data_IF_062378250006
#
_entry.id   IF_062378250006
#
_cell.length_a   1.000
_cell.length_b   1.000
_cell.length_c   1.000
_cell.angle_alpha   90.00
_cell.angle_beta   90.00
_cell.angle_gamma   90.00
#
_symmetry.space_group_name_H-M   'P 1'
#
loop_
_entity.id
_entity.type
_entity.pdbx_description
1 polymer ?
#
# COMPACT_ATOMS: atom_id res chain seq x y z
N UNK A 1 -27.41 -11.06 -16.33
CA UNK A 1 -26.79 -10.59 -15.32
C UNK A 1 -25.51 -11.05 -15.13
N UNK A 2 -24.66 -10.76 -15.69
CA UNK A 2 -23.13 -10.56 -15.12
C UNK A 2 -22.84 -10.79 -13.71
N UNK A 3 -22.55 -11.69 -13.31
CA UNK A 3 -22.24 -11.56 -11.59
C UNK A 3 -21.27 -10.70 -11.70
N UNK A 4 -21.07 -9.70 -10.95
CA UNK A 4 -20.18 -8.80 -10.13
C UNK A 4 -19.06 -9.71 -9.53
N UNK A 5 -18.44 -10.06 -10.48
CA UNK A 5 -17.04 -10.49 -9.25
C UNK A 5 -16.65 -10.00 -8.38
N UNK A 6 -16.33 -10.73 -6.98
CA UNK A 6 -15.91 -9.77 -5.87
C UNK A 6 -15.17 -9.71 -6.04
N UNK A 7 -14.51 -7.97 -6.49
CA UNK A 7 -13.21 -7.50 -6.89
C UNK A 7 -12.72 -6.95 -5.54
N UNK A 8 -11.93 -7.67 -5.68
CA UNK A 8 -10.96 -6.91 -4.02
C UNK A 8 -9.53 -6.67 -4.84
N UNK A 9 -9.31 -5.15 -4.37
CA UNK A 9 -8.20 -4.87 -4.67
C UNK A 9 -7.07 -4.88 -3.78
N UNK A 10 -5.85 -4.74 -4.27
CA UNK A 10 -4.37 -4.91 -3.84
C UNK A 10 -4.41 -3.71 -2.77
N UNK A 11 -3.95 -4.23 -1.39
CA UNK A 11 -3.65 -3.12 -0.01
C UNK A 11 -2.41 -2.89 -0.25
N UNK A 12 -1.40 -2.93 -0.75
CA UNK A 12 -0.32 -2.16 -1.25
C UNK A 12 -0.89 -0.86 -2.64
N UNK A 13 -1.99 -1.11 -3.45
CA UNK A 13 -2.08 0.06 -3.92
C UNK A 13 -2.69 0.95 -3.02
N UNK A 14 -2.70 1.00 -1.79
CA UNK A 14 -2.91 2.75 -0.86
C UNK A 14 -1.68 3.22 -0.62
N UNK A 15 -0.50 2.67 -0.97
CA UNK A 15 0.56 3.52 -1.41
C UNK A 15 1.24 3.86 -2.49
N UNK A 16 0.52 3.59 -3.82
CA UNK A 16 0.28 4.28 -5.06
C UNK A 16 -0.32 5.40 -5.29
N UNK A 17 -1.74 5.05 -4.95
CA UNK A 17 -3.06 5.85 -5.29
C UNK A 17 -2.78 7.16 -4.31
N UNK A 18 -2.13 6.66 -2.79
CA UNK A 18 -1.40 8.17 -2.28
C UNK A 18 -0.44 9.04 -3.18
N UNK A 19 0.64 8.25 -3.51
CA UNK A 19 1.29 9.06 -4.57
C UNK A 19 1.06 9.82 -5.32
N UNK A 20 0.22 8.79 -6.33
CA UNK A 20 -0.36 10.13 -7.80
C UNK A 20 -1.58 8.41 -8.21
N UNK A 21 -2.56 8.90 -8.55
CA UNK A 21 -3.77 8.12 -8.82
C UNK A 21 -3.18 8.10 -10.32
N UNK A 22 -2.59 8.66 -11.60
CA UNK A 22 -2.16 8.22 -12.34
C UNK A 22 -1.81 6.74 -12.33
N UNK A 23 -0.59 7.07 -11.62
CA UNK A 23 -0.10 5.19 -11.16
C UNK A 23 -0.62 4.42 -10.54
N UNK A 24 -1.16 4.89 -9.64
CA UNK A 24 -2.43 3.66 -9.52
C UNK A 24 -2.95 3.12 -10.57
N UNK A 25 -3.57 3.93 -11.15
CA UNK A 25 -4.71 3.96 -12.91
C UNK A 25 -3.75 2.66 -13.12
N UNK A 26 -2.65 3.36 -13.64
CA UNK A 26 -1.77 2.45 -14.81
C UNK A 26 -1.47 0.95 -14.12
N UNK A 27 -1.12 1.13 -13.11
CA UNK A 27 -0.88 -0.40 -12.22
C UNK A 27 -2.22 -1.29 -11.72
N UNK A 28 -3.63 -0.53 -12.04
CA UNK A 28 -4.44 -1.40 -11.58
C UNK A 28 -5.61 -1.60 -12.42
N UNK A 29 -5.52 -0.69 -13.24
CA UNK A 29 -6.41 -0.38 -14.15
C UNK A 29 -5.88 -1.25 -15.85
N UNK A 30 -4.69 -0.25 -15.45
CA UNK A 30 -4.24 -0.59 -17.30
C UNK A 30 -2.89 -2.16 -17.17
N UNK A 31 -2.42 -2.84 -16.26
CA UNK A 31 -1.76 -3.81 -15.93
C UNK A 31 -0.61 -3.39 -16.31
N UNK A 32 0.09 -1.57 -16.25
CA UNK A 32 1.61 -1.56 -16.60
C UNK A 32 2.64 -1.75 -15.17
N UNK A 33 2.85 -3.20 -15.41
CA UNK A 33 4.20 -3.39 -14.22
C UNK A 33 5.51 -2.96 -15.57
N UNK A 34 6.65 -2.24 -14.77
CA UNK A 34 7.76 -1.76 -14.91
C UNK A 34 8.63 -2.50 -13.67
N UNK A 35 8.90 -3.50 -14.29
CA UNK A 35 10.17 -3.78 -12.89
C UNK A 35 10.90 -2.86 -13.11
N UNK A 36 11.33 -2.64 -11.86
CA UNK A 36 12.06 -1.58 -11.64
C UNK A 36 12.92 -1.80 -10.55
N UNK A 37 14.77 -1.41 -10.13
CA UNK A 37 15.18 -1.69 -9.03
C UNK A 37 14.91 -1.82 -8.04
N UNK A 38 14.13 -0.79 -7.49
CA UNK A 38 13.57 -0.97 -6.10
C UNK A 38 12.54 -1.76 -5.97
N UNK A 39 11.76 -2.40 -6.50
CA UNK A 39 10.75 -2.91 -6.85
C UNK A 39 11.56 -4.59 -6.29
N UNK A 40 12.59 -4.85 -6.83
CA UNK A 40 13.30 -5.91 -7.20
C UNK A 40 14.19 -6.35 -5.62
N UNK A 41 14.63 -5.08 -5.10
CA UNK A 41 14.93 -5.03 -3.83
C UNK A 41 13.86 -4.84 -3.16
N UNK A 42 13.38 -4.63 -3.04
CA UNK A 42 11.66 -4.76 -2.46
C UNK A 42 11.43 -6.05 -1.94
N UNK A 43 11.24 -6.81 -2.99
CA UNK A 43 11.15 -8.20 -2.96
C UNK A 43 11.84 -8.95 -2.35
N UNK A 44 13.39 -8.67 -2.13
CA UNK A 44 14.24 -9.19 -1.57
C UNK A 44 14.45 -8.85 -0.43
N UNK A 45 14.11 -7.80 0.13
CA UNK A 45 14.00 -7.37 1.56
C UNK A 45 12.60 -8.04 2.57
N UNK A 46 11.38 -8.37 1.69
CA UNK A 46 10.61 -8.82 1.87
C UNK A 46 10.73 -10.10 2.40
N UNK A 47 11.26 -10.86 0.85
CA UNK A 47 11.48 -12.30 1.10
C UNK A 47 12.37 -12.85 2.34
N UNK A 48 12.96 -11.93 3.02
CA UNK A 48 13.72 -12.18 4.49
C UNK A 48 12.28 -12.24 5.68
N UNK A 49 11.31 -11.58 5.14
CA UNK A 49 9.85 -11.52 5.97
C UNK A 49 8.72 -12.22 5.55
N UNK A 50 8.85 -12.85 4.38
CA UNK A 50 8.08 -13.66 4.10
C UNK A 50 8.58 -15.38 3.57
N UNK A 51 9.68 -15.65 4.83
CA UNK A 51 9.46 -17.29 4.91
C UNK A 51 8.39 -17.90 5.36
N UNK A 52 7.33 -18.23 4.61
CA UNK A 52 5.65 -18.35 4.83
C UNK A 52 5.82 -20.22 5.93
N UNK A 53 6.93 -20.75 6.04
CA UNK A 53 6.81 -21.42 6.76
C UNK A 53 7.33 -21.22 8.52
N UNK A 54 7.75 -19.72 8.87
CA UNK A 54 8.34 -20.09 9.90
C UNK A 54 7.68 -19.02 11.07
N UNK A 55 6.21 -20.17 11.39
CA UNK A 55 5.68 -19.72 12.77
C UNK A 55 7.03 -19.62 13.91
N UNK A 56 7.00 -18.06 14.46
CA UNK A 56 8.15 -18.47 15.38
C UNK A 56 7.75 -18.03 16.68
N UNK A 57 7.76 -18.90 17.28
CA UNK A 57 7.75 -17.93 19.55
C UNK A 57 9.10 -18.30 20.13
N UNK A 58 8.83 -17.12 20.21
CA UNK A 58 9.52 -16.14 21.40
C UNK A 58 9.28 -15.31 22.64
N UNK A 59 9.55 -16.97 23.47
CA UNK A 59 8.78 -16.66 24.76
C UNK A 59 6.92 -16.17 24.91
N UNK A 60 6.56 -14.82 25.10
CA UNK A 60 5.42 -14.31 24.85
C UNK A 60 5.02 -13.71 23.77
N UNK A 61 5.86 -13.69 22.81
CA UNK A 61 5.60 -13.47 21.41
C UNK A 61 5.49 -14.28 20.32
N UNK A 62 4.48 -14.19 19.93
CA UNK A 62 4.29 -15.39 18.33
C UNK A 62 4.60 -14.24 17.49
N UNK A 63 5.37 -14.83 16.11
CA UNK A 63 5.57 -14.37 15.46
C UNK A 63 4.51 -14.68 13.70
N UNK A 64 4.19 -14.17 13.52
CA UNK A 64 3.90 -15.02 11.66
C UNK A 64 4.45 -13.75 10.68
N UNK A 65 4.82 -14.33 9.42
CA UNK A 65 5.49 -14.06 8.04
C UNK A 65 4.84 -14.01 7.33
N UNK A 66 4.30 -12.77 6.33
CA UNK A 66 4.16 -13.02 5.24
C UNK A 66 2.40 -13.37 5.17
N UNK A 67 1.50 -13.19 6.54
CA UNK A 67 0.22 -13.79 6.48
C UNK A 67 -0.78 -12.83 5.55
N UNK A 68 -1.66 -14.15 4.32
CA UNK A 68 -2.67 -13.38 3.48
C UNK A 68 -3.73 -13.00 4.87
N UNK A 69 -4.13 -11.54 4.08
CA UNK A 69 -5.08 -10.95 4.68
C UNK A 69 -6.13 -10.25 3.66
N UNK A 70 -7.58 -9.86 4.56
CA UNK A 70 -8.48 -9.86 3.88
C UNK A 70 -9.43 -9.36 4.24
N UNK A 71 -10.64 -7.67 3.98
CA UNK A 71 -11.24 -7.16 4.03
C UNK A 71 -12.85 -6.88 3.03
N UNK A 72 -13.57 -7.76 3.83
CA UNK A 72 -15.06 -8.11 2.69
C UNK A 72 -15.72 -6.78 2.76
N UNK A 73 -15.03 -5.89 3.56
CA UNK A 73 -15.95 -4.93 3.97
C UNK A 73 -15.38 -3.50 3.19
N UNK A 74 -14.18 -3.75 3.09
CA UNK A 74 -13.28 -2.91 2.28
C UNK A 74 -12.98 -3.26 1.18
N UNK A 75 -13.69 -4.64 0.64
CA UNK A 75 -13.01 -5.33 -0.72
C UNK A 75 -11.70 -5.28 -0.62
N UNK A 76 -10.70 -5.15 0.07
CA UNK A 76 -9.12 -5.45 -0.13
C UNK A 76 -9.00 -6.65 0.06
N UNK A 77 -7.72 -6.90 -0.55
CA UNK A 77 -6.83 -7.76 -0.27
C UNK A 77 -4.89 -7.75 -0.11
N UNK A 78 -4.53 -8.54 0.95
CA UNK A 78 -2.95 -8.36 0.31
C UNK A 78 -2.26 -9.36 1.62
N UNK A 79 -1.26 -9.21 1.78
CA UNK A 79 -0.33 -9.70 2.66
C UNK A 79 0.10 -8.62 3.93
N UNK A 80 0.39 -9.19 5.09
CA UNK A 80 0.83 -8.32 6.37
C UNK A 80 2.18 -8.78 6.38
N UNK A 81 3.17 -8.53 6.29
CA UNK A 81 4.59 -8.65 5.99
C UNK A 81 5.05 -9.45 7.89
N UNK A 82 4.70 -8.93 8.94
CA UNK A 82 4.73 -9.61 9.85
C UNK A 82 3.86 -9.11 10.77
N UNK A 83 3.22 -9.99 11.25
CA UNK A 83 1.93 -10.11 12.90
C UNK A 83 2.85 -10.58 13.78
N UNK A 84 3.10 -9.75 14.76
CA UNK A 84 3.58 -10.31 16.31
C UNK A 84 2.09 -10.23 16.86
N UNK A 85 2.26 -11.43 17.58
CA UNK A 85 1.13 -11.70 18.94
C UNK A 85 1.73 -11.52 20.03
N UNK A 86 1.22 -10.69 20.72
CA UNK A 86 1.52 -10.52 21.97
C UNK A 86 0.70 -10.78 23.72
N UNK A 87 1.25 -12.06 24.19
CA UNK A 87 0.37 -12.38 25.26
C UNK A 87 0.30 -11.44 26.36
N UNK A 88 -1.53 -11.54 26.24
CA UNK A 88 -2.15 -10.43 27.03
C UNK A 88 -3.25 -11.29 27.93
N UNK A 89 -3.98 -10.82 28.65
CA UNK A 89 -5.33 -11.23 28.93
C UNK A 89 -6.45 -10.66 28.82
N UNK A 90 -6.05 -9.41 27.72
CA UNK A 90 -6.95 -8.60 27.03
C UNK A 90 -6.87 -8.93 25.51
N UNK A 91 -6.23 -10.16 25.05
CA UNK A 91 -6.26 -10.58 23.85
C UNK A 91 -7.40 -11.43 23.37
N UNK A 92 -7.24 -11.84 21.89
CA UNK A 92 -7.96 -13.06 21.55
C UNK A 92 -7.13 -14.43 21.45
N UNK A 93 -7.93 -15.26 21.76
CA UNK A 93 -7.80 -16.77 21.22
C UNK A 93 -7.50 -17.27 19.56
N UNK A 94 -6.08 -17.72 19.57
CA UNK A 94 -5.57 -17.85 18.38
C UNK A 94 -5.72 -19.64 18.42
N UNK A 95 -6.38 -20.22 17.25
CA UNK A 95 -6.33 -21.74 16.90
C UNK A 95 -5.26 -22.12 17.24
N UNK A 96 -4.87 -23.39 18.18
CA UNK A 96 -3.65 -23.84 18.44
C UNK A 96 -2.92 -23.31 19.25
N UNK A 97 -3.29 -22.17 19.95
CA UNK A 97 -2.27 -21.09 21.35
C UNK A 97 -2.86 -21.42 22.16
N UNK A 98 -2.38 -21.52 23.68
CA UNK A 98 -2.62 -21.32 24.58
C UNK A 98 -2.76 -19.85 24.92
N UNK A 99 -3.46 -19.44 25.91
CA UNK A 99 -3.95 -17.87 26.58
C UNK A 99 -4.55 -17.28 25.21
N UNK A 100 -3.98 -15.77 25.60
CA UNK A 100 -4.87 -15.16 24.76
C UNK A 100 -4.10 -14.20 24.31
N UNK A 101 -3.88 -13.88 23.36
CA UNK A 101 -3.03 -12.27 22.00
C UNK A 101 -4.00 -11.73 21.42
N UNK A 102 -3.11 -10.54 21.77
CA UNK A 102 -3.22 -8.92 21.13
C UNK A 102 -1.98 -8.95 19.93
N UNK A 103 -2.77 -8.91 18.22
CA UNK A 103 -2.04 -8.70 17.53
C UNK A 103 -1.40 -7.59 16.83
N UNK A 104 -0.34 -7.24 16.83
CA UNK A 104 0.42 -6.19 16.35
C UNK A 104 0.89 -6.20 14.81
N UNK A 105 0.03 -5.43 13.98
CA UNK A 105 1.01 -6.00 12.60
C UNK A 105 2.26 -4.90 12.63
N UNK A 106 2.99 -5.39 11.74
CA UNK A 106 4.42 -4.96 11.79
C UNK A 106 4.72 -4.75 9.42
N UNK A 107 4.67 -3.48 9.41
CA UNK A 107 4.88 -3.30 7.86
C UNK A 107 6.49 -3.02 7.82
N UNK A 108 7.41 -3.89 6.81
CA UNK A 108 8.52 -3.71 6.70
C UNK A 108 8.83 -2.79 5.38
N UNK A 109 9.39 -1.65 5.21
CA UNK A 109 9.64 -0.65 3.91
C UNK A 109 11.46 -0.56 4.12
N UNK A 110 11.94 -0.98 2.98
CA UNK A 110 13.23 -0.85 2.87
C UNK A 110 13.78 0.36 2.88
N UNK A 111 13.51 1.37 2.74
CA UNK A 111 14.11 3.14 2.75
C UNK A 111 13.39 3.52 3.87
N UNK A 112 13.77 4.86 4.14
CA UNK A 112 13.78 5.64 5.05
C UNK A 112 11.97 6.35 5.51
N UNK A 113 12.02 6.64 6.48
CA UNK A 113 10.16 7.27 6.48
C UNK A 113 10.15 9.02 5.57
N UNK A 114 8.78 8.14 4.84
CA UNK A 114 8.56 8.94 3.89
C UNK A 114 7.98 10.11 4.96
N UNK A 115 7.44 11.70 4.13
CA UNK A 115 6.83 13.13 4.33
C UNK A 115 5.02 12.86 4.36
N UNK A 116 4.88 12.05 3.50
CA UNK A 116 3.15 11.13 3.05
C UNK A 116 2.97 10.16 4.29
N UNK A 117 1.71 10.11 4.07
CA UNK A 117 0.77 9.26 5.11
C UNK A 117 1.27 8.00 4.23
N UNK A 118 1.60 7.51 3.31
CA UNK A 118 1.10 6.56 2.49
C UNK A 118 1.45 5.12 3.16
N UNK A 119 2.36 4.86 3.88
CA UNK A 119 2.84 3.64 4.43
C UNK A 119 2.10 3.73 6.04
N UNK A 120 1.61 4.61 6.57
CA UNK A 120 0.28 4.52 7.61
C UNK A 120 -1.13 4.45 7.19
N UNK A 121 -1.17 4.71 5.85
CA UNK A 121 -2.62 4.61 5.38
C UNK A 121 -2.86 2.40 5.28
N UNK A 122 -1.29 2.38 4.38
CA UNK A 122 -1.29 0.96 4.09
C UNK A 122 -1.43 -0.14 5.27
N UNK A 123 -0.69 0.20 6.55
CA UNK A 123 -0.74 -0.31 7.62
C UNK A 123 -2.08 -0.09 8.33
N UNK A 124 -2.76 0.63 8.63
CA UNK A 124 -3.83 0.97 9.13
C UNK A 124 -4.92 0.23 8.35
N UNK A 125 -4.87 0.07 7.20
CA UNK A 125 -5.57 -1.21 6.61
C UNK A 125 -5.95 -2.49 6.66
N UNK A 126 -3.69 -3.16 6.86
CA UNK A 126 -4.05 -4.35 7.25
C UNK A 126 -4.43 -4.94 8.55
N UNK A 127 -4.13 -3.55 9.79
CA UNK A 127 -4.98 -3.59 10.92
C UNK A 127 -6.65 -3.76 11.11
N UNK A 128 -7.36 -3.06 9.80
CA UNK A 128 -8.80 -3.39 9.44
C UNK A 128 -8.87 -5.16 8.96
N UNK A 129 -8.16 -5.51 8.21
CA UNK A 129 -8.25 -6.65 7.67
C UNK A 129 -8.40 -7.69 8.80
N UNK A 130 -7.46 -7.34 9.79
CA UNK A 130 -6.93 -8.37 10.73
C UNK A 130 -7.72 -8.67 11.99
N UNK A 131 -8.17 -7.24 12.05
CA UNK A 131 -9.90 -7.27 12.82
C UNK A 131 -10.92 -7.69 12.74
N UNK A 132 -11.09 -7.79 10.99
CA UNK A 132 -12.07 -8.38 10.41
C UNK A 132 -11.99 -10.07 10.84
N UNK A 133 -10.64 -10.07 10.55
CA UNK A 133 -10.21 -11.90 10.58
C UNK A 133 -10.33 -12.40 12.04
N UNK A 134 -9.78 -11.38 12.64
CA UNK A 134 -9.64 -11.84 14.04
C UNK A 134 -10.90 -11.75 14.98
N UNK A 135 -12.14 -10.93 14.77
CA UNK A 135 -12.93 -10.41 15.47
C UNK A 135 -12.38 -9.63 16.46
N UNK A 136 -11.12 -8.75 16.50
CA UNK A 136 -11.00 -8.02 17.41
C UNK A 136 -10.15 -6.37 17.31
N UNK A 137 -9.59 -5.71 17.72
CA UNK A 137 -9.63 -4.18 17.55
C UNK A 137 -8.09 -4.12 17.74
N UNK A 138 -7.64 -3.53 17.27
CA UNK A 138 -6.00 -3.31 17.07
C UNK A 138 -5.87 -1.55 17.31
N UNK A 139 -4.95 -1.49 17.86
CA UNK A 139 -5.20 0.25 18.69
C UNK A 139 -3.71 1.03 17.53
N UNK A 140 -2.81 -0.28 17.38
CA UNK A 140 -1.67 0.21 17.14
C UNK A 140 -0.57 -0.62 16.11
N UNK A 141 0.57 -0.32 15.37
CA UNK A 141 1.28 -1.34 14.69
C UNK A 141 2.44 -0.34 14.58
N UNK A 142 3.27 -1.35 13.87
CA UNK A 142 4.78 -0.28 13.67
C UNK A 142 4.93 -0.61 11.94
N UNK A 143 5.70 1.12 11.71
CA UNK A 143 6.15 0.92 10.28
C UNK A 143 8.18 0.40 11.12
N UNK A 144 8.62 -0.54 10.00
CA UNK A 144 10.00 -1.03 10.78
C UNK A 144 10.62 -0.40 9.06
N UNK A 145 11.82 0.33 9.08
CA UNK A 145 12.45 0.82 8.37
C UNK A 145 13.84 0.54 8.26
N UNK A 146 14.01 0.02 7.12
CA UNK A 146 15.61 -1.17 6.80
C UNK A 146 16.53 -0.15 6.55
N UNK A 147 17.04 0.93 6.23
CA UNK A 147 17.87 1.53 6.65
C UNK A 147 18.12 1.94 7.36
N UNK A 148 17.43 2.24 8.80
CA UNK A 148 17.74 3.58 9.96
C UNK A 148 17.44 1.97 10.93
N UNK A 149 16.72 1.14 10.82
CA UNK A 149 16.68 -0.28 12.07
C UNK A 149 15.85 -0.04 12.66
N UNK A 150 15.15 0.88 12.56
CA UNK A 150 14.20 1.42 13.64
C UNK A 150 12.78 1.39 13.55
N UNK A 151 11.76 0.69 13.93
CA UNK A 151 9.91 0.39 14.25
C UNK A 151 9.81 1.87 14.59
N UNK A 152 8.90 2.61 13.76
CA UNK A 152 7.78 3.80 14.49
C UNK A 152 6.80 3.27 14.58
N UNK A 153 6.38 3.72 16.17
CA UNK A 153 5.08 2.98 16.28
C UNK A 153 4.14 3.98 15.32
N UNK A 154 2.90 3.61 15.46
CA UNK A 154 1.66 4.31 14.77
C UNK A 154 0.54 3.75 15.20
N UNK A 155 -0.13 4.91 15.59
CA UNK A 155 -1.55 4.60 16.30
C UNK A 155 -2.78 4.71 14.78
N UNK A 156 -3.84 3.73 15.39
CA UNK A 156 -4.64 3.34 14.21
C UNK A 156 -6.33 4.23 14.68
N UNK A 157 -6.13 5.63 14.94
CA UNK A 157 -7.02 6.83 15.33
C UNK A 157 -8.21 6.71 14.14
N UNK A 158 -8.94 7.19 14.83
CA UNK A 158 -10.50 7.57 14.04
C UNK A 158 -10.50 7.67 12.66
N UNK A 159 -9.42 9.18 12.58
CA UNK A 159 -9.18 9.63 11.22
C UNK A 159 -8.49 9.02 10.64
N UNK A 160 -7.23 8.37 10.50
CA UNK A 160 -6.44 7.43 10.12
C UNK A 160 -7.55 6.57 9.23
N UNK A 161 -8.21 6.02 10.03
CA UNK A 161 -9.35 4.58 9.55
C UNK A 161 -10.73 5.60 8.58
N UNK A 162 -10.90 6.38 8.86
CA UNK A 162 -11.65 7.31 7.85
C UNK A 162 -10.39 7.17 6.16
N UNK A 163 -9.35 7.95 6.93
CA UNK A 163 -8.77 8.12 5.40
C UNK A 163 -8.19 6.76 4.94
N UNK A 164 -8.41 5.74 5.32
CA UNK A 164 -8.44 4.58 4.69
C UNK A 164 -9.92 3.91 3.72
N UNK A 165 -10.50 4.45 4.51
CA UNK A 165 -12.43 4.66 4.19
C UNK A 165 -12.50 5.01 2.53
N UNK A 166 -11.98 6.16 3.02
CA UNK A 166 -12.39 6.91 1.90
C UNK A 166 -11.53 6.75 0.95
N UNK A 167 -9.85 6.52 0.71
CA UNK A 167 -9.07 6.78 -0.14
C UNK A 167 -9.44 4.87 -0.66
N UNK A 168 -10.48 3.82 -0.23
CA UNK A 168 -10.28 3.01 -0.83
C UNK A 168 -11.78 2.99 -2.00
N UNK A 169 -12.34 3.81 -0.85
CA UNK A 169 -13.83 4.20 -2.03
C UNK A 169 -13.44 4.65 -3.15
N UNK A 170 -12.64 5.55 -3.13
CA UNK A 170 -12.29 6.13 -4.51
C UNK A 170 -11.68 5.37 -5.63
N UNK A 171 -10.82 4.75 -4.80
CA UNK A 171 -9.96 3.85 -5.38
C UNK A 171 -10.93 2.77 -6.30
N UNK A 172 -11.93 1.84 -5.91
CA UNK A 172 -13.12 1.49 -5.87
C UNK A 172 -13.78 1.97 -7.29
N UNK A 173 -14.13 3.29 -7.10
CA UNK A 173 -14.73 4.28 -7.66
C UNK A 173 -13.75 4.54 -9.43
N UNK A 174 -12.52 4.72 -9.06
CA UNK A 174 -11.64 4.69 -10.44
C UNK A 174 -11.55 3.25 -11.06
N UNK A 175 -11.59 1.73 -10.33
CA UNK A 175 -11.52 1.25 -10.91
C UNK A 175 -12.72 0.49 -11.88
N UNK A 176 -13.60 0.79 -11.30
CA UNK A 176 -15.61 0.26 -12.07
C UNK A 176 -15.66 1.34 -13.06
N UNK A 177 -15.02 2.25 -13.42
CA UNK A 177 -15.44 3.56 -13.98
C UNK A 177 -13.86 3.21 -15.09
N UNK A 178 -12.99 2.40 -14.81
CA UNK A 178 -11.46 2.12 -15.84
C UNK A 178 -11.21 3.85 -16.35
N UNK A 179 -10.80 4.24 -15.36
CA UNK A 179 -10.42 5.64 -15.29
C UNK A 179 -9.22 5.90 -15.28
N UNK A 180 -8.13 6.08 -16.47
CA UNK A 180 -7.01 6.83 -16.05
C UNK A 180 -6.99 8.16 -15.52
N UNK A 181 -6.49 8.86 -14.95
CA UNK A 181 -6.31 10.34 -14.93
C UNK A 181 -4.95 10.67 -15.85
N UNK A 182 -5.35 11.90 -16.25
CA UNK A 182 -3.99 12.67 -16.74
C UNK A 182 -2.81 13.04 -15.25
N UNK A 183 -1.50 12.87 -15.66
CA UNK A 183 -0.39 13.50 -15.16
C UNK A 183 -0.52 14.91 -14.91
N UNK A 184 -0.70 15.16 -13.17
CA UNK A 184 -0.18 16.57 -12.86
C UNK A 184 1.58 16.83 -12.37
N UNK A 185 2.65 16.74 -13.70
CA UNK A 185 3.75 16.83 -13.30
C UNK A 185 4.23 17.21 -12.12
N UNK A 186 4.55 16.75 -10.72
CA UNK A 186 5.18 17.06 -9.68
C UNK A 186 6.77 16.96 -9.62
N UNK A 187 7.45 17.43 -8.80
CA UNK A 187 9.01 16.66 -7.96
C UNK A 187 8.99 15.46 -7.91
N UNK A 188 7.80 14.54 -7.52
CA UNK A 188 8.16 13.25 -6.96
C UNK A 188 7.72 12.48 -8.46
N UNK A 189 7.53 12.52 -9.79
CA UNK A 189 7.38 12.13 -10.64
C UNK A 189 8.71 11.73 -11.17
N UNK A 190 9.95 12.05 -10.71
CA UNK A 190 10.97 11.68 -11.06
C UNK A 190 11.54 10.33 -9.91
N UNK A 191 11.17 10.26 -8.92
CA UNK A 191 11.11 8.93 -7.95
C UNK A 191 9.97 8.00 -8.08
N UNK A 192 9.42 7.94 -9.27
CA UNK A 192 8.04 7.16 -10.12
C UNK A 192 8.80 5.86 -10.47
N UNK A 193 8.10 4.94 -10.04
CA UNK A 193 8.50 3.54 -11.01
C UNK A 193 7.98 3.46 -12.37
N UNK A 194 7.14 4.49 -12.62
CA UNK A 194 5.91 4.31 -13.59
C UNK A 194 6.71 5.27 -14.48
N UNK A 195 7.60 6.01 -14.58
CA UNK A 195 8.16 7.66 -15.09
C UNK A 195 8.02 7.53 -16.38
N UNK A 196 8.46 6.53 -17.09
CA UNK A 196 9.17 6.36 -18.34
C UNK A 196 7.97 5.64 -19.48
N UNK A 197 6.77 5.32 -18.57
CA UNK A 197 5.42 4.91 -19.51
C UNK A 197 4.47 5.80 -19.02
N UNK A 198 4.81 6.77 -17.94
CA UNK A 198 3.71 7.76 -17.90
C UNK A 198 3.90 9.12 -18.85
N UNK A 199 5.58 9.23 -18.68
CA UNK A 199 5.84 10.45 -19.68
C UNK A 199 5.39 11.82 -19.24
N UNK A 200 5.72 12.00 -17.97
CA UNK A 200 5.03 13.29 -17.54
C UNK A 200 5.48 14.53 -18.00
N UNK A 201 6.53 14.60 -18.82
CA UNK A 201 7.50 15.68 -19.22
C UNK A 201 6.79 16.08 -20.83
N UNK A 202 5.99 15.30 -21.43
CA UNK A 202 4.97 15.42 -22.46
C UNK A 202 3.82 16.45 -22.45
N UNK A 203 3.25 16.37 -21.56
CA UNK A 203 2.17 16.80 -20.57
C UNK A 203 2.81 18.97 -19.58
N UNK A 204 4.35 18.94 -20.06
CA UNK A 204 4.07 20.44 -19.77
C UNK A 204 4.61 21.10 -21.09
N UNK A 205 4.03 20.34 -22.31
CA UNK A 205 4.50 21.15 -23.47
C UNK A 205 3.21 21.82 -23.98
N UNK A 206 3.48 23.36 -24.29
CA UNK A 206 2.55 23.92 -25.14
C UNK A 206 2.01 22.89 -25.85
N UNK A 207 0.77 24.51 -26.32
CA UNK A 207 0.01 23.70 -27.14
C UNK A 207 0.76 23.87 -29.02
N UNK A 208 0.42 22.60 -29.46
CA UNK A 208 0.93 22.12 -30.93
C UNK A 208 0.87 23.28 -31.84
N UNK A 209 -0.40 24.29 -31.82
CA UNK A 209 -0.89 25.42 -32.71
C UNK A 209 0.04 26.69 -31.86
N UNK A 210 0.68 26.71 -30.48
CA UNK A 210 1.89 27.62 -30.45
C UNK A 210 3.40 27.81 -30.66
N UNK A 211 3.53 26.34 -30.57
CA UNK A 211 4.88 25.87 -31.16
C UNK A 211 4.88 25.86 -32.76
N UNK A 212 4.16 25.58 -33.69
CA UNK A 212 3.82 25.95 -34.90
C UNK A 212 3.97 27.02 -35.49
N UNK A 213 3.22 28.02 -34.51
CA UNK A 213 3.20 29.36 -34.48
C UNK A 213 4.77 29.72 -34.65
N UNK A 214 5.29 29.38 -33.72
CA UNK A 214 6.88 29.89 -32.93
C UNK A 214 7.73 29.61 -34.14
N UNK A 215 7.83 28.62 -34.49
CA UNK A 215 8.14 27.91 -35.52
C UNK A 215 8.04 28.60 -37.09
N UNK A 216 7.39 29.03 -37.39
CA UNK A 216 6.50 30.11 -38.09
C UNK A 216 7.30 31.42 -38.25
N UNK A 217 7.32 31.86 -37.16
CA UNK A 217 7.53 33.46 -37.19
C UNK A 217 8.90 33.39 -37.10
N UNK A 218 9.38 32.15 -36.63
CA UNK A 218 11.38 32.25 -36.82
C UNK A 218 11.88 31.88 -38.15
N UNK A 219 11.21 31.98 -39.08
CA UNK A 219 11.37 32.14 -40.66
C UNK A 219 11.56 32.97 -41.55
N UNK A 220 10.74 34.36 -41.16
CA UNK A 220 10.82 35.62 -41.66
C UNK A 220 12.39 36.38 -40.95
#
# INVERSE_FOLDING_TARGET
MMEQKDEYLQLSGLQHFSFCRRQWALIHIENQWSENLRTIEGNLFHNRAHDEQRRERRGDTLILRGLPIVSHTLRLSGQCDVLEFHASPKGVHLRGEEGLWIPFPVEYKRGAPKENFADQLQLCAQAICLEEMLCCSISEGALFYGETRRRTAVLFTEELREKVRLTTAEMHQMFRRSYTPKVRPTKSCNACSLKELCLPVLMRKKNVSEYLKTAMEKKQ
#
